data_IF_599801760347
#
_entry.id   IF_599801760347
#
_cell.length_a   1.000
_cell.length_b   1.000
_cell.length_c   1.000
_cell.angle_alpha   90.00
_cell.angle_beta   90.00
_cell.angle_gamma   90.00
#
_symmetry.space_group_name_H-M   'P 1'
#
loop_
_entity.id
_entity.type
_entity.pdbx_description
1 polymer ?
#
# COMPACT_ATOMS: atom_id res chain seq x y z
N UNK A 1 1.74 22.75 28.53
CA UNK A 1 1.09 21.59 28.71
C UNK A 1 0.43 21.21 27.02
N UNK A 2 -0.11 20.07 26.97
CA UNK A 2 -0.57 19.75 25.68
C UNK A 2 -1.92 18.87 25.92
N UNK A 3 -3.16 19.63 25.30
CA UNK A 3 -4.36 18.79 25.68
C UNK A 3 -4.25 17.78 23.76
N UNK A 4 -4.47 16.72 24.44
CA UNK A 4 -4.42 15.29 23.33
C UNK A 4 -5.67 14.64 23.01
N UNK A 5 -6.58 14.77 21.87
CA UNK A 5 -7.45 14.43 21.54
C UNK A 5 -7.03 12.94 21.07
N UNK A 6 -7.99 11.61 21.90
CA UNK A 6 -7.98 10.38 21.50
C UNK A 6 -9.20 9.96 22.06
N UNK A 7 -9.94 9.27 20.72
CA UNK A 7 -11.28 9.10 20.41
C UNK A 7 -12.38 9.72 20.67
N UNK A 8 -12.02 10.76 20.57
CA UNK A 8 -13.33 12.05 20.60
C UNK A 8 -12.75 12.42 21.90
N UNK A 9 -12.28 12.27 23.13
CA UNK A 9 -12.03 12.78 24.43
C UNK A 9 -10.94 13.51 24.19
N UNK A 10 -11.06 14.81 25.55
CA UNK A 10 -9.54 15.59 25.64
C UNK A 10 -9.05 14.76 26.73
N UNK A 11 -7.35 14.69 26.89
CA UNK A 11 -6.83 14.51 27.84
C UNK A 11 -6.22 15.69 28.24
N UNK A 12 -5.23 15.79 29.28
CA UNK A 12 -4.32 16.67 29.84
C UNK A 12 -2.68 15.69 29.71
N UNK A 13 -1.54 15.56 29.25
CA UNK A 13 -0.64 15.14 29.02
C UNK A 13 0.23 14.94 30.04
N UNK A 14 0.05 16.14 30.83
CA UNK A 14 0.93 15.67 32.15
C UNK A 14 0.50 15.12 33.42
N UNK A 15 -0.78 14.16 33.01
CA UNK A 15 -1.41 13.24 33.51
C UNK A 15 -1.13 11.39 33.60
N UNK A 16 -0.56 11.84 32.53
CA UNK A 16 0.33 10.77 31.53
C UNK A 16 1.77 10.00 32.40
N UNK A 17 1.46 8.35 32.61
CA UNK A 17 1.94 8.19 33.26
C UNK A 17 3.10 7.94 32.45
N UNK A 18 4.34 7.47 32.52
CA UNK A 18 5.91 7.08 31.26
C UNK A 18 4.96 6.25 30.27
N UNK A 19 4.94 5.00 30.58
CA UNK A 19 3.75 4.19 30.30
C UNK A 19 3.03 4.68 29.12
N UNK A 20 1.88 5.02 29.56
CA UNK A 20 1.34 6.23 28.69
C UNK A 20 1.50 7.04 27.60
N UNK A 21 2.72 7.79 27.80
CA UNK A 21 3.27 8.31 26.69
C UNK A 21 4.05 7.89 25.89
N UNK A 22 4.68 6.32 25.87
CA UNK A 22 5.53 5.59 25.54
C UNK A 22 4.10 4.95 24.74
N UNK A 23 2.84 4.74 24.73
CA UNK A 23 2.09 4.07 24.31
C UNK A 23 1.67 5.37 23.24
N UNK A 24 1.13 6.75 23.80
CA UNK A 24 1.01 7.68 22.52
C UNK A 24 2.12 7.79 21.49
N UNK A 25 3.07 7.62 22.16
CA UNK A 25 4.26 7.89 20.90
C UNK A 25 4.24 6.59 19.86
N UNK A 26 4.31 5.48 19.97
CA UNK A 26 4.22 4.43 19.40
C UNK A 26 2.90 4.63 18.25
N UNK A 27 1.75 5.13 19.41
CA UNK A 27 0.57 5.38 18.42
C UNK A 27 0.57 6.48 17.21
N UNK A 28 1.30 7.75 17.52
CA UNK A 28 1.75 8.54 16.46
C UNK A 28 2.44 8.52 15.41
N UNK A 29 3.71 7.37 15.90
CA UNK A 29 4.72 7.01 14.87
C UNK A 29 3.59 5.71 13.69
N UNK A 30 3.05 5.11 14.20
CA UNK A 30 2.22 3.97 13.66
C UNK A 30 0.76 4.72 12.56
N UNK A 31 0.57 5.99 12.87
CA UNK A 31 -0.42 6.91 12.55
C UNK A 31 0.47 7.31 11.07
N UNK A 32 1.47 7.88 11.59
CA UNK A 32 2.30 8.51 10.54
C UNK A 32 2.92 7.56 9.29
N UNK A 33 2.71 6.15 9.76
CA UNK A 33 3.72 4.91 8.76
C UNK A 33 2.23 5.26 8.01
N UNK A 34 1.06 4.88 8.70
CA UNK A 34 -0.40 4.77 7.61
C UNK A 34 0.00 5.54 6.98
N UNK A 35 -0.15 7.09 6.85
CA UNK A 35 -0.29 7.70 6.71
C UNK A 35 0.47 7.64 4.90
N UNK A 36 2.15 7.52 5.16
CA UNK A 36 3.08 7.56 4.47
C UNK A 36 2.66 6.30 3.32
N UNK A 37 2.22 4.80 4.24
CA UNK A 37 2.20 4.06 2.71
C UNK A 37 0.81 4.08 2.43
N UNK A 38 -0.25 4.89 2.51
CA UNK A 38 -1.31 5.08 2.02
C UNK A 38 -0.94 6.17 0.85
N UNK A 39 -0.24 7.22 0.70
CA UNK A 39 0.49 8.18 0.16
C UNK A 39 0.92 7.11 -1.17
N UNK A 40 1.66 6.39 -0.69
CA UNK A 40 3.15 5.56 -1.93
C UNK A 40 1.44 4.96 -2.61
N UNK A 41 0.66 3.96 -1.66
CA UNK A 41 0.09 3.09 -2.61
C UNK A 41 -1.21 4.53 -3.59
N UNK A 42 -1.38 5.08 -3.58
CA UNK A 42 -2.07 6.49 -4.45
C UNK A 42 -0.64 6.74 -5.73
N UNK A 43 0.28 6.96 -5.29
CA UNK A 43 1.36 7.06 -6.16
C UNK A 43 1.56 6.07 -7.27
N UNK A 44 1.59 4.99 -6.68
CA UNK A 44 1.71 3.66 -7.30
C UNK A 44 0.47 3.26 -8.06
N UNK A 45 -0.74 3.19 -7.72
CA UNK A 45 -2.11 3.51 -8.38
C UNK A 45 -1.86 4.14 -9.63
N UNK A 46 -1.16 5.55 -9.54
CA UNK A 46 -1.51 6.25 -10.56
C UNK A 46 -0.26 6.13 -11.51
N UNK A 47 0.65 5.73 -11.37
CA UNK A 47 1.65 4.72 -11.72
C UNK A 47 1.07 3.63 -12.49
N UNK A 48 0.61 3.11 -11.87
CA UNK A 48 -0.51 1.66 -12.48
C UNK A 48 -0.99 1.54 -13.94
N UNK A 49 -2.10 2.87 -13.77
CA UNK A 49 -3.18 3.31 -14.42
C UNK A 49 -2.43 4.07 -15.88
N UNK A 50 -1.40 4.66 -15.27
CA UNK A 50 -0.49 5.47 -16.71
C UNK A 50 0.28 4.51 -17.28
N UNK A 51 1.06 2.98 -17.09
CA UNK A 51 1.41 1.72 -17.55
C UNK A 51 0.30 1.14 -18.25
N UNK A 52 -0.69 0.94 -17.66
CA UNK A 52 -1.67 0.05 -17.78
C UNK A 52 -1.99 0.69 -19.77
N UNK A 53 -2.28 2.22 -19.11
CA UNK A 53 -2.97 2.89 -20.83
C UNK A 53 -2.31 2.47 -21.98
N UNK A 54 -0.71 2.35 -21.34
CA UNK A 54 0.35 2.67 -22.42
C UNK A 54 0.49 1.20 -22.87
N UNK A 55 0.55 0.29 -22.07
CA UNK A 55 0.65 -1.33 -22.56
C UNK A 55 -0.69 -1.29 -23.71
N UNK A 56 -1.63 -1.04 -23.15
CA UNK A 56 -3.47 -1.35 -23.95
C UNK A 56 -2.79 -0.81 -25.34
N UNK A 57 -2.77 0.82 -25.45
CA UNK A 57 -2.66 1.58 -26.58
C UNK A 57 -1.48 0.80 -27.47
N UNK A 58 -0.32 0.00 -27.13
CA UNK A 58 1.23 -0.18 -27.78
C UNK A 58 0.79 -2.21 -28.03
N UNK A 59 -0.65 -2.42 -27.91
CA UNK A 59 -0.29 -4.18 -28.39
C UNK A 59 -0.59 -4.04 -29.36
N UNK A 60 -0.28 -5.40 -30.39
CA UNK A 60 0.15 -5.95 -31.22
C UNK A 60 -1.44 -6.05 -31.96
N UNK A 61 -1.96 -5.87 -33.04
CA UNK A 61 -3.12 -6.41 -33.60
C UNK A 61 -3.25 -7.74 -33.90
N UNK A 62 -2.02 -8.43 -33.96
CA UNK A 62 -2.28 -10.06 -33.96
C UNK A 62 -1.83 -10.15 -32.74
N UNK A 63 -2.87 -11.64 -31.98
CA UNK A 63 -2.85 -12.33 -31.09
C UNK A 63 -2.11 -13.95 -31.44
N UNK A 64 -1.50 -14.41 -30.08
CA UNK A 64 -0.75 -15.62 -30.65
C UNK A 64 -1.69 -16.49 -30.49
N UNK A 65 -1.63 -17.82 -31.71
CA UNK A 65 -2.26 -18.99 -31.61
C UNK A 65 -2.26 -19.78 -29.85
N UNK A 66 -3.53 -20.01 -30.01
CA UNK A 66 -3.48 -20.94 -28.43
C UNK A 66 -2.90 -22.05 -28.07
N UNK A 67 -2.15 -22.67 -29.35
CA UNK A 67 -1.63 -24.06 -29.04
C UNK A 67 0.14 -24.09 -28.64
N UNK A 68 0.91 -22.82 -28.80
CA UNK A 68 2.07 -22.61 -29.08
C UNK A 68 2.53 -22.02 -26.99
N UNK A 69 3.21 -22.89 -26.80
CA UNK A 69 3.46 -22.71 -25.04
C UNK A 69 4.71 -22.10 -24.80
N UNK A 70 5.92 -21.80 -25.35
CA UNK A 70 6.53 -20.96 -25.43
C UNK A 70 6.64 -18.95 -25.49
N UNK A 71 7.10 -18.27 -25.11
CA UNK A 71 7.33 -17.16 -25.69
C UNK A 71 5.94 -16.24 -25.47
N UNK A 72 4.97 -16.78 -25.21
CA UNK A 72 3.55 -16.44 -25.22
C UNK A 72 3.47 -15.53 -23.66
N UNK A 73 2.78 -13.93 -23.81
CA UNK A 73 1.99 -13.70 -22.96
C UNK A 73 1.08 -13.15 -22.91
N UNK A 74 0.30 -12.99 -21.66
CA UNK A 74 -1.23 -12.72 -21.48
C UNK A 74 -1.57 -11.34 -20.86
N UNK A 75 -2.16 -10.66 -21.77
CA UNK A 75 -2.35 -9.33 -21.75
C UNK A 75 -3.42 -8.76 -21.94
N UNK A 76 -4.71 -8.64 -20.99
CA UNK A 76 -6.11 -8.58 -20.89
C UNK A 76 -6.92 -9.52 -21.71
N UNK A 77 -6.70 -10.99 -20.68
CA UNK A 77 -6.90 -12.17 -21.20
C UNK A 77 -6.88 -12.37 -22.96
N UNK A 78 -5.76 -11.54 -23.33
CA UNK A 78 -5.33 -11.84 -24.76
C UNK A 78 -3.60 -12.67 -24.80
N UNK A 79 -3.89 -13.60 -25.82
CA UNK A 79 -2.40 -13.37 -25.69
C UNK A 79 -1.40 -13.59 -26.75
N UNK A 80 0.01 -13.02 -27.04
CA UNK A 80 0.26 -12.55 -27.56
C UNK A 80 2.07 -13.19 -27.50
N UNK A 81 2.49 -12.98 -28.69
CA UNK A 81 3.88 -13.65 -28.97
C UNK A 81 5.03 -12.82 -28.61
N UNK A 82 6.04 -13.26 -27.53
CA UNK A 82 7.29 -12.09 -27.18
C UNK A 82 7.65 -11.67 -28.34
N UNK A 83 7.99 -12.35 -29.36
CA UNK A 83 8.81 -11.69 -30.11
C UNK A 83 7.56 -10.37 -30.86
N UNK A 84 6.58 -10.50 -31.07
CA UNK A 84 5.31 -9.59 -32.07
C UNK A 84 5.72 -8.40 -30.54
N UNK A 85 6.14 -8.27 -29.48
CA UNK A 85 6.10 -7.15 -28.20
C UNK A 85 7.08 -6.24 -28.64
N UNK A 86 7.22 -5.07 -28.67
CA UNK A 86 8.19 -3.79 -29.52
C UNK A 86 9.08 -3.88 -27.81
N UNK A 87 10.24 -3.58 -27.65
CA UNK A 87 10.92 -2.94 -26.62
C UNK A 87 10.80 -2.31 -25.36
N UNK A 88 10.36 -1.14 -25.93
CA UNK A 88 9.17 -0.50 -24.66
C UNK A 88 8.37 -1.33 -24.60
N UNK A 89 6.97 -2.06 -25.01
CA UNK A 89 6.43 -2.69 -24.65
C UNK A 89 6.37 -3.34 -23.33
N UNK A 90 7.43 -4.49 -23.46
CA UNK A 90 7.95 -5.12 -23.07
C UNK A 90 8.69 -4.69 -21.81
N UNK A 91 9.31 -3.72 -21.71
CA UNK A 91 9.70 -2.52 -20.62
C UNK A 91 8.37 -1.93 -19.78
N UNK A 92 7.49 -1.63 -20.48
CA UNK A 92 6.11 -1.02 -19.63
C UNK A 92 5.66 -2.19 -18.85
N UNK A 93 5.20 -3.79 -19.28
CA UNK A 93 5.10 -4.67 -18.70
C UNK A 93 5.77 -5.23 -17.48
N UNK A 94 6.86 -5.16 -17.67
CA UNK A 94 7.64 -4.99 -16.72
C UNK A 94 7.96 -4.51 -15.71
N UNK A 95 7.91 -2.41 -15.70
CA UNK A 95 7.08 -2.03 -15.25
C UNK A 95 5.87 -2.23 -13.98
N UNK A 96 5.44 -2.36 -15.15
CA UNK A 96 3.58 -2.33 -14.26
C UNK A 96 3.65 -3.78 -13.52
N UNK A 97 4.06 -4.78 -14.10
CA UNK A 97 4.21 -5.93 -12.86
C UNK A 97 5.41 -5.86 -11.61
N UNK A 98 5.96 -5.10 -12.03
CA UNK A 98 6.65 -4.59 -10.57
C UNK A 98 6.25 -3.29 -9.47
N UNK A 99 4.89 -2.15 -10.42
CA UNK A 99 4.28 -2.08 -9.65
C UNK A 99 3.21 -2.82 -9.20
N UNK A 100 2.39 -3.49 -9.35
CA UNK A 100 1.41 -4.56 -8.91
C UNK A 100 2.13 -5.26 -7.55
N UNK A 101 3.44 -6.25 -7.75
CA UNK A 101 4.17 -6.56 -6.75
C UNK A 101 4.29 -5.55 -5.29
N UNK A 102 4.61 -4.20 -5.61
CA UNK A 102 4.53 -3.06 -4.68
C UNK A 102 3.39 -2.63 -4.32
N UNK A 103 2.70 -2.95 -4.90
CA UNK A 103 1.10 -2.40 -4.28
C UNK A 103 0.35 -3.87 -3.04
N UNK A 104 0.67 -4.53 -3.61
CA UNK A 104 0.71 -6.17 -2.91
C UNK A 104 1.53 -5.79 -1.67
N UNK A 105 3.22 -5.77 -1.68
CA UNK A 105 3.71 -5.25 -0.79
C UNK A 105 3.27 -4.28 0.57
N UNK A 106 2.78 -3.22 -0.26
CA UNK A 106 1.62 -1.95 0.45
C UNK A 106 0.78 -2.45 1.34
N UNK A 107 -0.18 -3.13 0.51
CA UNK A 107 -0.95 -3.56 1.11
C UNK A 107 -0.74 -4.80 2.26
N UNK A 108 0.02 -5.64 2.29
CA UNK A 108 0.63 -6.52 3.46
C UNK A 108 0.77 -5.42 4.80
N UNK A 109 1.58 -4.27 4.34
CA UNK A 109 2.29 -3.39 5.47
C UNK A 109 1.28 -2.17 6.31
N UNK A 110 0.29 -1.92 5.60
CA UNK A 110 -0.95 -1.10 6.15
C UNK A 110 -1.97 -2.33 6.77
N UNK A 111 -1.97 -3.51 6.29
CA UNK A 111 -2.51 -4.75 7.29
C UNK A 111 -1.89 -4.64 8.64
N UNK A 112 -0.55 -4.73 8.43
CA UNK A 112 0.33 -4.90 9.65
C UNK A 112 0.42 -3.67 10.54
N UNK A 113 0.14 -2.73 9.84
CA UNK A 113 0.23 -1.28 10.67
C UNK A 113 -0.94 -0.82 11.12
N UNK A 114 -2.14 -1.78 10.97
CA UNK A 114 -3.81 -1.16 11.22
C UNK A 114 -3.70 -2.27 12.22
N UNK A 115 -2.99 -3.21 12.31
CA UNK A 115 -3.04 -4.21 13.80
C UNK A 115 -2.23 -3.78 14.97
N UNK A 116 -1.52 -3.26 14.26
CA UNK A 116 -0.30 -2.38 15.51
C UNK A 116 -1.33 -0.98 16.07
N UNK A 117 -2.03 -0.20 15.14
CA UNK A 117 -2.72 0.83 15.51
C UNK A 117 -3.80 0.29 16.58
N UNK A 118 -4.67 -0.60 16.33
CA UNK A 118 -5.58 -1.52 17.14
C UNK A 118 -4.68 -1.46 18.52
N UNK A 119 -3.85 -2.76 18.19
CA UNK A 119 -3.04 -2.85 19.78
C UNK A 119 -2.76 -1.30 20.39
N UNK A 120 -2.14 -0.79 20.07
CA UNK A 120 -1.63 0.38 20.91
C UNK A 120 -3.11 1.45 21.15
N UNK A 121 -4.36 1.18 20.28
CA UNK A 121 -5.50 2.19 21.00
C UNK A 121 -5.89 1.59 21.78
N UNK A 122 -5.96 0.40 22.15
CA UNK A 122 -6.36 -0.21 23.29
C UNK A 122 -5.46 -0.35 23.97
N UNK A 123 -4.15 -0.40 24.16
CA UNK A 123 -3.18 -0.26 25.34
C UNK A 123 -3.55 1.03 25.80
N UNK A 124 -3.92 1.92 25.02
CA UNK A 124 -4.03 3.41 25.64
C UNK A 124 -4.78 3.74 26.30
N UNK A 125 -6.44 2.83 25.70
CA UNK A 125 -7.50 2.93 26.67
C UNK A 125 -7.17 2.44 27.89
N UNK A 126 -6.78 1.49 27.93
CA UNK A 126 -6.77 0.67 29.46
C UNK A 126 -5.86 1.97 30.03
N UNK A 127 -5.07 2.09 29.89
CA UNK A 127 -4.41 2.82 30.31
C UNK A 127 -4.42 4.44 31.23
N UNK A 128 -5.14 5.05 29.94
CA UNK A 128 -5.99 6.09 30.32
C UNK A 128 -6.79 5.98 31.36
N UNK A 129 -8.27 4.81 31.35
CA UNK A 129 -9.05 4.17 32.44
C UNK A 129 -7.99 4.16 34.01
N UNK A 130 -7.42 3.57 33.84
CA UNK A 130 -6.26 3.19 35.23
C UNK A 130 -5.72 4.56 36.01
N UNK A 131 -5.42 5.88 35.03
CA UNK A 131 -4.86 6.90 35.23
C UNK A 131 -6.26 8.30 36.05
N UNK A 132 -7.43 7.76 35.78
CA UNK A 132 -8.36 8.58 36.24
C UNK A 132 -8.47 9.37 37.83
#
# INVERSE_FOLDING_TARGET
>A
MAIITINGKQYNDKKFTQATKNIVASLNFTNNEINKVNLLISIYQTSKNAYSNSIVNNLPQKQAAANRKNGINTINDKKYFEEDLSDKLKSDILVFKTINKKLQEFTIELAVLNTSKNVYSNALAQSLEKNK
#
